data_IF_355417950787
#
_entry.id   IF_355417950787
#
_cell.length_a   1.000
_cell.length_b   1.000
_cell.length_c   1.000
_cell.angle_alpha   90.00
_cell.angle_beta   90.00
_cell.angle_gamma   90.00
#
_symmetry.space_group_name_H-M   'P 1'
#
loop_
_entity.id
_entity.type
_entity.pdbx_description
1 polymer ?
#
# COMPACT_ATOMS: atom_id res chain seq x y z
N UNK A 1 -1.21 8.11 -16.45
CA UNK A 1 0.33 7.92 -15.95
C UNK A 1 0.07 8.50 -14.57
N UNK A 2 0.77 7.65 -13.45
CA UNK A 2 0.86 7.82 -12.04
C UNK A 2 1.54 9.12 -11.65
N UNK A 3 1.39 10.19 -11.36
CA UNK A 3 2.60 11.17 -11.00
C UNK A 3 3.19 11.16 -10.06
N UNK A 4 2.72 10.52 -8.82
CA UNK A 4 2.90 10.73 -7.47
C UNK A 4 2.64 9.21 -6.64
N UNK A 5 3.52 8.70 -5.65
CA UNK A 5 3.58 7.86 -5.39
C UNK A 5 3.83 7.62 -3.99
N UNK A 6 3.12 7.76 -2.78
CA UNK A 6 3.62 7.54 -1.02
C UNK A 6 3.47 6.26 -1.03
N UNK A 7 4.76 5.62 -0.32
CA UNK A 7 5.18 4.40 0.22
C UNK A 7 5.08 4.13 1.82
N UNK A 8 4.21 3.22 2.67
CA UNK A 8 3.77 3.31 3.48
C UNK A 8 5.08 2.22 4.50
N UNK A 9 5.83 2.65 4.88
CA UNK A 9 7.69 2.39 5.17
C UNK A 9 7.80 2.31 6.74
N UNK A 10 6.39 2.73 8.03
CA UNK A 10 6.72 3.18 9.22
C UNK A 10 6.60 2.14 10.08
N UNK A 11 5.61 0.87 9.63
CA UNK A 11 5.92 -0.10 10.68
C UNK A 11 6.83 -0.84 10.84
N UNK A 12 6.45 -1.40 12.25
CA UNK A 12 7.69 -2.06 12.66
C UNK A 12 8.28 -3.60 12.63
N UNK A 13 7.01 -4.00 11.56
CA UNK A 13 7.53 -5.30 11.03
C UNK A 13 7.79 -6.39 12.70
N UNK A 14 6.72 -6.16 13.58
CA UNK A 14 6.91 -7.49 14.89
C UNK A 14 7.13 -8.66 14.62
N UNK A 15 6.07 -8.92 13.70
CA UNK A 15 6.07 -10.27 13.05
C UNK A 15 7.29 -10.91 12.58
N UNK A 16 7.94 -10.64 11.54
CA UNK A 16 9.00 -10.76 10.84
C UNK A 16 10.22 -10.49 11.91
N UNK A 17 10.17 -9.75 12.75
CA UNK A 17 11.62 -9.06 13.41
C UNK A 17 12.04 -10.55 14.53
N UNK A 18 11.60 -11.74 14.20
CA UNK A 18 12.29 -12.79 14.90
C UNK A 18 12.96 -13.25 13.94
N UNK A 19 13.00 -12.93 12.05
CA UNK A 19 13.97 -13.36 11.33
C UNK A 19 14.95 -12.35 11.28
N UNK A 20 14.55 -11.09 11.40
CA UNK A 20 15.80 -9.87 10.91
C UNK A 20 15.43 -8.72 12.32
N UNK A 21 16.60 -8.24 12.55
CA UNK A 21 16.07 -7.12 13.05
C UNK A 21 16.66 -5.73 11.80
N UNK A 22 16.58 -5.88 11.06
CA UNK A 22 16.09 -5.43 9.26
C UNK A 22 15.20 -4.87 9.47
N UNK A 23 14.74 -3.44 9.45
CA UNK A 23 13.27 -3.01 9.16
C UNK A 23 12.61 -3.54 8.19
N UNK A 24 11.18 -4.14 8.02
CA UNK A 24 10.85 -4.76 6.95
C UNK A 24 10.58 -4.05 5.60
N UNK A 25 10.49 -2.78 5.27
CA UNK A 25 10.97 -2.46 4.29
C UNK A 25 12.51 -2.55 3.64
N UNK A 26 12.99 -2.92 4.39
CA UNK A 26 14.82 -2.94 4.07
C UNK A 26 15.50 -4.48 3.99
N UNK A 27 14.25 -5.54 3.88
CA UNK A 27 14.71 -6.45 4.23
C UNK A 27 14.90 -7.25 2.29
N UNK A 28 16.05 -8.16 2.50
CA UNK A 28 16.62 -8.47 1.21
C UNK A 28 15.31 -9.70 0.40
N UNK A 29 15.22 -8.85 -0.28
CA UNK A 29 13.82 -10.00 -1.03
C UNK A 29 15.01 -11.10 -1.94
N UNK A 30 15.78 -10.86 -2.38
CA UNK A 30 16.84 -12.09 -2.85
C UNK A 30 17.25 -12.76 -2.03
N UNK A 31 17.42 -12.62 -1.07
CA UNK A 31 18.00 -13.52 0.16
C UNK A 31 19.43 -13.26 0.24
N UNK A 32 19.91 -12.24 0.10
CA UNK A 32 21.56 -11.98 -0.02
C UNK A 32 21.67 -10.83 1.43
N UNK A 33 22.85 -10.95 1.92
CA UNK A 33 23.19 -9.42 2.41
C UNK A 33 23.42 -8.82 1.29
N UNK A 34 22.62 -7.04 1.78
CA UNK A 34 22.75 -6.20 0.78
C UNK A 34 22.84 -5.99 -0.75
N UNK A 35 21.53 -7.88 -0.45
CA UNK A 35 20.91 -7.12 -2.23
C UNK A 35 19.84 -6.52 -1.85
N UNK A 36 19.08 -6.60 -3.26
CA UNK A 36 17.77 -6.16 -3.43
C UNK A 36 16.92 -5.60 -2.24
N UNK A 37 16.01 -4.73 -2.07
CA UNK A 37 15.38 -4.70 -0.54
C UNK A 37 13.88 -4.27 -1.21
N UNK A 38 12.78 -4.82 -1.04
CA UNK A 38 11.60 -4.26 -1.08
C UNK A 38 11.84 -2.85 -1.57
N UNK A 39 12.26 -2.07 -0.85
CA UNK A 39 12.27 -0.68 -1.06
C UNK A 39 12.97 -0.13 -2.66
N UNK A 40 13.88 -1.00 -2.58
CA UNK A 40 15.03 -0.82 -4.11
C UNK A 40 13.85 -1.21 -5.09
N UNK A 41 12.97 -2.45 -4.91
CA UNK A 41 12.05 -3.01 -5.82
C UNK A 41 10.87 -2.10 -5.87
N UNK A 42 10.16 -1.50 -5.10
CA UNK A 42 9.31 0.16 -5.34
C UNK A 42 9.84 0.45 -6.11
N UNK A 43 11.08 1.46 -5.89
CA UNK A 43 11.43 2.74 -6.40
C UNK A 43 12.10 2.16 -7.65
N UNK A 44 12.43 1.59 -7.94
CA UNK A 44 12.69 0.89 -9.23
C UNK A 44 11.56 0.62 -10.39
N UNK A 45 10.95 -0.24 -9.82
CA UNK A 45 9.65 0.09 -10.67
C UNK A 45 8.70 0.85 -11.09
N UNK A 46 9.06 1.95 -9.99
CA UNK A 46 7.74 3.09 -10.22
C UNK A 46 8.51 4.01 -10.79
N UNK A 47 9.87 4.12 -11.24
CA UNK A 47 10.91 5.28 -11.57
C UNK A 47 10.99 4.71 -13.48
N UNK A 48 10.94 3.44 -13.28
CA UNK A 48 10.36 2.71 -14.33
C UNK A 48 9.41 3.09 -15.78
N UNK A 49 8.11 3.28 -14.75
CA UNK A 49 7.23 3.70 -14.92
C UNK A 49 6.83 5.13 -15.41
N UNK A 50 8.04 5.81 -15.34
CA UNK A 50 8.11 7.81 -15.23
C UNK A 50 7.33 7.99 -14.29
N UNK A 51 7.25 7.88 -12.81
CA UNK A 51 6.83 8.18 -11.71
C UNK A 51 7.98 9.19 -11.51
N UNK A 52 7.68 10.55 -11.35
CA UNK A 52 8.58 11.40 -11.40
C UNK A 52 8.78 11.34 -9.18
N UNK A 53 7.75 11.69 -8.65
CA UNK A 53 7.75 11.97 -7.24
C UNK A 53 7.73 10.78 -6.52
N UNK A 54 8.63 10.32 -5.82
CA UNK A 54 7.92 9.24 -4.51
C UNK A 54 8.53 9.92 -3.28
N UNK A 55 7.50 9.77 -2.39
CA UNK A 55 7.51 9.44 -1.26
C UNK A 55 7.48 8.86 -0.06
N UNK A 56 8.52 8.36 1.03
CA UNK A 56 8.56 7.11 1.67
C UNK A 56 8.69 7.57 2.75
N UNK A 57 6.96 7.43 3.88
CA UNK A 57 6.53 7.36 4.94
C UNK A 57 7.41 6.58 6.20
N UNK A 58 8.19 7.38 7.07
CA UNK A 58 9.27 6.37 8.13
C UNK A 58 9.34 6.71 9.37
N UNK A 59 9.38 6.00 10.00
CA UNK A 59 9.63 6.12 11.61
C UNK A 59 10.58 6.86 11.63
N UNK A 60 11.39 6.75 13.36
CA UNK A 60 12.72 7.87 13.51
C UNK A 60 13.79 6.46 13.06
N UNK A 61 13.23 5.10 12.90
CA UNK A 61 14.59 4.27 12.39
C UNK A 61 14.90 3.91 10.92
N UNK A 62 13.42 3.62 10.66
CA UNK A 62 13.51 3.61 9.29
C UNK A 62 13.76 4.77 8.07
N UNK A 63 14.06 5.70 8.45
CA UNK A 63 13.89 7.49 7.79
C UNK A 63 15.84 7.40 8.02
N UNK A 64 16.75 6.88 8.88
CA UNK A 64 17.38 6.92 8.94
C UNK A 64 18.00 6.15 7.53
N UNK A 65 17.83 5.30 6.97
CA UNK A 65 18.46 4.56 6.18
C UNK A 65 18.20 5.58 4.58
N UNK A 66 19.04 4.71 3.80
CA UNK A 66 19.69 5.61 2.26
C UNK A 66 18.60 5.00 1.54
N UNK A 67 17.64 5.93 0.47
CA UNK A 67 16.91 5.44 -0.61
C UNK A 67 17.55 5.67 -1.50
N UNK A 68 16.99 4.50 -2.83
CA UNK A 68 17.30 4.68 -3.97
C UNK A 68 17.33 5.89 -4.65
N UNK A 69 18.15 6.07 -5.35
CA UNK A 69 18.13 7.91 -6.61
C UNK A 69 17.96 7.21 -8.14
N UNK A 70 17.01 7.02 -8.56
CA UNK A 70 17.05 6.85 -10.25
C UNK A 70 16.64 8.66 -10.39
N UNK A 71 17.53 8.68 -11.57
CA UNK A 71 17.60 9.32 -12.96
C UNK A 71 15.92 9.80 -13.31
N UNK A 72 15.98 11.00 -12.88
CA UNK A 72 14.57 11.69 -12.76
C UNK A 72 13.60 11.39 -12.08
N UNK A 73 13.52 10.99 -11.17
CA UNK A 73 12.47 10.46 -9.99
C UNK A 73 13.08 11.17 -8.48
N UNK A 74 12.31 11.97 -7.94
CA UNK A 74 12.73 12.55 -6.74
C UNK A 74 12.21 11.59 -5.37
N UNK A 75 12.93 11.05 -4.79
CA UNK A 75 12.33 10.18 -3.95
C UNK A 75 12.83 11.04 -2.39
N UNK A 76 12.02 11.14 -1.49
CA UNK A 76 11.89 11.67 -0.58
C UNK A 76 11.06 11.02 0.19
N UNK A 77 12.06 11.06 1.94
CA UNK A 77 11.53 11.01 3.19
C UNK A 77 10.26 11.96 3.49
N UNK A 78 9.84 11.23 4.36
CA UNK A 78 8.40 12.05 5.17
C UNK A 78 8.23 11.35 6.37
N UNK A 79 8.58 12.46 7.45
CA UNK A 79 8.66 11.38 8.82
C UNK A 79 7.64 11.20 9.79
N UNK A 80 6.86 10.01 9.78
CA UNK A 80 6.11 10.00 11.27
C UNK A 80 6.75 9.91 12.44
N UNK A 81 6.74 10.55 13.12
CA UNK A 81 7.23 10.83 14.71
C UNK A 81 6.68 10.20 15.38
N UNK A 82 5.36 9.37 15.13
CA UNK A 82 4.80 8.96 16.80
C UNK A 82 5.55 7.26 16.47
N UNK A 83 6.05 7.41 17.71
CA UNK A 83 6.66 5.93 17.99
C UNK A 83 6.08 5.07 19.00
N UNK A 84 4.89 5.21 18.98
CA UNK A 84 4.10 4.12 20.06
C UNK A 84 2.88 3.49 18.79
N UNK A 85 3.46 2.20 18.46
CA UNK A 85 2.01 1.10 18.06
C UNK A 85 1.35 1.10 18.08
N UNK A 86 0.78 1.62 19.47
CA UNK A 86 -0.38 1.27 19.81
C UNK A 86 -1.72 2.57 20.00
N UNK A 87 -0.89 3.59 19.07
CA UNK A 87 -1.36 5.11 18.83
C UNK A 87 -1.61 5.11 17.39
N UNK A 88 0.01 4.83 16.39
CA UNK A 88 0.06 5.17 15.14
C UNK A 88 -0.19 3.27 14.25
N UNK A 89 -1.02 3.67 13.20
CA UNK A 89 -1.50 2.90 12.33
C UNK A 89 -0.74 3.01 10.66
N UNK A 90 -1.25 2.79 9.60
CA UNK A 90 -0.55 3.01 8.22
C UNK A 90 -1.19 4.59 8.10
N UNK A 91 -2.61 4.79 8.91
CA UNK A 91 -3.62 5.84 8.54
C UNK A 91 -2.85 7.08 9.19
N UNK A 92 -2.03 6.97 10.22
CA UNK A 92 -1.21 7.95 10.91
C UNK A 92 -0.19 8.33 10.06
N UNK A 93 0.21 7.48 9.15
CA UNK A 93 1.52 7.25 8.16
C UNK A 93 0.82 8.02 6.91
N UNK A 94 0.13 7.94 6.42
CA UNK A 94 -0.62 8.74 5.70
C UNK A 94 -1.06 10.20 5.80
N UNK A 95 -1.43 10.23 6.89
CA UNK A 95 -2.17 11.58 7.32
C UNK A 95 -0.73 12.25 7.33
N UNK A 96 0.11 11.68 7.71
CA UNK A 96 1.73 12.66 7.74
C UNK A 96 2.19 13.19 6.15
N UNK A 97 1.93 12.29 4.89
CA UNK A 97 2.03 12.70 4.26
C UNK A 97 1.04 13.63 3.12
N UNK A 98 -0.46 13.45 3.64
CA UNK A 98 -0.93 14.41 3.31
C UNK A 98 -0.52 15.71 3.90
N UNK A 99 -0.59 15.96 5.28
CA UNK A 99 -0.47 17.57 5.61
C UNK A 99 1.36 17.84 5.42
N UNK A 100 2.27 16.77 4.73
CA UNK A 100 3.49 17.45 4.50
C UNK A 100 3.64 18.95 3.44
N UNK A 101 4.67 19.69 3.20
CA UNK A 101 5.00 20.67 2.84
C UNK A 101 4.96 20.49 1.08
N UNK A 102 4.78 19.54 0.71
CA UNK A 102 5.24 18.49 -0.48
C UNK A 102 4.15 18.84 -1.51
N UNK A 103 2.69 19.39 -0.52
CA UNK A 103 1.71 19.09 -1.89
C UNK A 103 1.47 17.95 -2.43
N UNK A 104 1.13 16.75 -1.78
CA UNK A 104 0.96 15.49 -2.60
C UNK A 104 -0.66 15.33 -2.67
N UNK A 105 -1.20 15.99 -2.29
CA UNK A 105 -2.62 16.21 -2.58
C UNK A 105 -3.20 17.09 -3.35
N UNK A 106 -2.84 17.51 -4.54
CA UNK A 106 -2.61 19.06 -5.46
C UNK A 106 -4.20 19.38 -5.63
N UNK A 107 -4.93 18.20 -5.86
CA UNK A 107 -5.83 18.44 -6.75
C UNK A 107 -5.73 18.54 -8.47
N UNK A 108 -4.63 17.54 -8.74
CA UNK A 108 -3.83 17.95 -10.07
C UNK A 108 -3.48 16.62 -10.61
N UNK A 109 -2.87 16.05 -9.34
CA UNK A 109 -1.79 15.00 -9.47
C UNK A 109 -2.47 13.53 -9.57
N UNK A 110 -2.48 12.55 -10.30
CA UNK A 110 -2.63 11.14 -9.58
C UNK A 110 -1.84 10.62 -8.60
N UNK A 111 -2.29 10.56 -7.68
CA UNK A 111 -1.39 9.67 -6.84
C UNK A 111 -1.61 8.49 -5.68
N UNK A 112 -0.34 7.43 -6.00
CA UNK A 112 -0.81 6.23 -5.35
C UNK A 112 -0.14 5.81 -4.17
N UNK A 113 -0.97 5.77 -3.26
CA UNK A 113 -0.64 4.93 -1.64
C UNK A 113 -0.47 3.68 -1.99
N UNK A 114 0.65 3.13 -1.22
CA UNK A 114 0.79 1.54 -1.15
C UNK A 114 1.85 1.42 0.33
N UNK A 115 1.29 0.37 -0.10
CA UNK A 115 2.41 -0.71 1.25
C UNK A 115 3.81 -0.90 0.96
N UNK A 116 4.99 -0.71 1.85
CA UNK A 116 6.22 -1.28 1.43
C UNK A 116 6.50 -2.61 1.66
N UNK A 117 5.43 -3.70 1.96
CA UNK A 117 5.70 -5.00 2.29
C UNK A 117 5.53 -6.00 1.47
N UNK A 118 4.86 -5.74 0.26
CA UNK A 118 4.09 -6.36 -0.76
C UNK A 118 5.27 -6.34 -1.51
N UNK A 119 5.09 -7.37 -2.41
CA UNK A 119 5.86 -7.95 -4.03
C UNK A 119 5.42 -8.24 -4.66
N UNK A 120 5.35 -8.10 -5.78
CA UNK A 120 4.79 -7.96 -7.22
C UNK A 120 4.91 -7.80 -8.55
N UNK A 121 4.51 -8.54 -9.57
CA UNK A 121 4.84 -8.65 -10.99
C UNK A 121 4.71 -7.12 -11.42
N UNK A 122 5.55 -6.54 -11.95
CA UNK A 122 5.74 -5.52 -12.78
C UNK A 122 4.61 -5.06 -13.52
N UNK A 123 3.57 -6.02 -14.04
CA UNK A 123 2.11 -5.35 -14.42
C UNK A 123 0.76 -5.65 -13.51
N UNK A 124 1.51 -5.63 -12.58
CA UNK A 124 0.16 -5.14 -11.78
C UNK A 124 0.07 -4.20 -11.47
N UNK A 125 1.50 -3.19 -11.28
CA UNK A 125 1.15 -1.68 -10.93
C UNK A 125 0.55 -1.17 -12.65
N UNK A 126 0.37 -1.60 -13.79
CA UNK A 126 -0.17 -1.59 -14.80
C UNK A 126 -1.96 -1.42 -15.13
N UNK A 127 -2.10 -2.65 -14.24
CA UNK A 127 -3.36 -2.63 -14.11
C UNK A 127 -4.05 -1.43 -13.08
N UNK A 128 -3.56 -0.61 -12.69
CA UNK A 128 -3.61 -0.05 -11.18
C UNK A 128 -3.94 1.46 -12.36
N UNK A 129 -2.66 1.63 -12.97
CA UNK A 129 -2.48 2.85 -13.72
C UNK A 129 -3.90 3.16 -14.81
N UNK A 130 -4.40 2.09 -15.69
CA UNK A 130 -5.29 2.14 -16.14
C UNK A 130 -5.94 3.86 -17.05
N UNK A 131 -6.83 4.12 -17.61
CA UNK A 131 -7.48 5.12 -17.91
C UNK A 131 -7.82 6.49 -17.29
N UNK A 132 -6.95 7.33 -17.26
CA UNK A 132 -7.38 8.47 -16.39
C UNK A 132 -8.54 9.33 -16.62
N UNK A 133 -8.89 9.87 -15.53
CA UNK A 133 -10.52 10.44 -15.29
C UNK A 133 -11.43 9.72 -15.15
N UNK A 134 -10.97 8.78 -14.36
CA UNK A 134 -12.00 7.85 -13.55
C UNK A 134 -12.16 8.03 -12.10
N UNK A 135 -13.07 7.30 -11.37
CA UNK A 135 -12.95 7.32 -9.65
C UNK A 135 -11.85 7.03 -9.55
N UNK A 136 -11.08 7.46 -8.14
CA UNK A 136 -9.99 6.53 -7.44
C UNK A 136 -10.23 5.09 -7.02
N UNK A 137 -9.36 4.09 -7.20
CA UNK A 137 -9.15 3.02 -7.46
C UNK A 137 -8.79 2.07 -6.57
N UNK A 138 -8.89 0.99 -5.98
CA UNK A 138 -8.42 0.57 -5.35
C UNK A 138 -8.37 -1.14 -6.00
N UNK A 139 -6.91 -1.70 -5.65
CA UNK A 139 -6.44 -2.68 -6.54
C UNK A 139 -6.69 -4.13 -5.71
N UNK A 140 -7.27 -4.85 -6.38
CA UNK A 140 -7.50 -6.49 -5.90
C UNK A 140 -6.70 -7.49 -6.13
N UNK A 141 -6.14 -8.11 -5.73
CA UNK A 141 -6.04 -9.85 -5.77
C UNK A 141 -7.47 -10.81 -5.92
N UNK A 142 -7.88 -10.99 -7.20
CA UNK A 142 -8.85 -12.16 -7.48
C UNK A 142 -8.34 -13.60 -7.30
N UNK A 143 -6.96 -13.67 -7.09
CA UNK A 143 -6.52 -15.03 -6.92
C UNK A 143 -6.48 -15.44 -5.28
N UNK A 144 -7.42 -14.58 -4.38
CA UNK A 144 -7.18 -14.56 -2.73
C UNK A 144 -6.86 -16.18 -2.38
N UNK A 145 -6.80 -16.65 -1.44
CA UNK A 145 -6.61 -17.56 -0.62
C UNK A 145 -8.04 -17.11 0.81
N UNK A 146 -8.76 -18.42 0.86
CA UNK A 146 -9.98 -18.08 2.41
C UNK A 146 -9.22 -18.06 3.16
N UNK A 147 -9.24 -16.50 3.89
CA UNK A 147 -8.32 -16.63 5.20
C UNK A 147 -9.35 -15.25 5.48
N UNK A 148 -8.85 -15.60 7.00
CA UNK A 148 -9.56 -14.46 7.94
C UNK A 148 -8.70 -13.18 8.35
N UNK A 149 -7.43 -13.19 8.13
CA UNK A 149 -5.90 -12.76 7.91
C UNK A 149 -6.13 -11.59 7.19
N UNK A 150 -6.47 -11.83 5.75
CA UNK A 150 -6.40 -10.78 4.37
C UNK A 150 -7.64 -9.74 4.64
N UNK A 151 -6.91 -8.62 4.32
CA UNK A 151 -8.00 -7.55 4.17
C UNK A 151 -9.09 -8.38 2.64
N UNK A 152 -10.48 -8.46 3.05
CA UNK A 152 -10.89 -8.74 1.63
C UNK A 152 -11.74 -7.52 1.50
N UNK A 153 -11.96 -7.18 -0.13
CA UNK A 153 -13.03 -6.14 -0.63
C UNK A 153 -14.18 -7.29 -1.60
N UNK A 154 -15.14 -6.48 -0.38
CA UNK A 154 -16.28 -6.71 -1.02
C UNK A 154 -17.01 -5.69 -2.05
N UNK A 155 -18.46 -5.78 -2.96
CA UNK A 155 -18.91 -4.77 -3.68
C UNK A 155 -19.96 -5.20 -4.53
N UNK A 156 -20.31 -3.89 -5.62
CA UNK A 156 -21.28 -3.92 -6.63
C UNK A 156 -20.98 -3.96 -8.24
N UNK A 157 -21.32 -4.81 -8.59
CA UNK A 157 -20.44 -4.12 -10.10
C UNK A 157 -18.95 -4.24 -9.93
N UNK A 158 -18.30 -2.64 -10.45
CA UNK A 158 -17.01 -2.17 -10.00
C UNK A 158 -16.70 -1.71 -9.22
N UNK A 159 -17.68 -1.17 -8.28
CA UNK A 159 -17.86 -0.31 -7.21
C UNK A 159 -17.47 -1.20 -6.06
N UNK A 160 -16.03 -0.74 -5.27
CA UNK A 160 -15.82 -1.39 -4.10
C UNK A 160 -16.58 -0.75 -2.60
N UNK A 161 -17.35 -1.41 -1.77
CA UNK A 161 -18.47 -1.11 -1.00
C UNK A 161 -17.56 -1.17 0.64
N UNK A 162 -17.30 -2.12 0.74
CA UNK A 162 -17.19 -2.58 2.22
C UNK A 162 -15.45 -3.37 1.77
N UNK A 163 -14.89 -3.07 3.00
CA UNK A 163 -13.43 -4.01 3.12
C UNK A 163 -13.36 -4.43 4.48
N UNK A 164 -12.39 -5.49 4.71
CA UNK A 164 -11.79 -5.73 6.64
C UNK A 164 -11.19 -6.97 6.55
N UNK A 165 -10.58 -7.36 7.47
CA UNK A 165 -10.04 -8.44 7.73
C UNK A 165 -11.95 -9.04 8.39
N UNK A 166 -11.68 -10.45 8.62
CA UNK A 166 -12.66 -11.36 9.46
C UNK A 166 -14.06 -10.86 8.97
N UNK A 167 -14.01 -10.74 7.76
CA UNK A 167 -15.60 -10.07 7.15
C UNK A 167 -16.02 -11.13 6.30
N UNK A 168 -15.23 -12.18 5.70
CA UNK A 168 -15.72 -13.20 4.77
C UNK A 168 -16.72 -14.20 5.60
N UNK A 169 -17.85 -14.73 4.93
CA UNK A 169 -19.00 -15.91 5.91
C UNK A 169 -20.18 -14.64 6.77
N UNK A 170 -19.33 -13.47 7.24
CA UNK A 170 -20.38 -12.32 7.97
C UNK A 170 -21.84 -12.30 6.97
N UNK A 171 -22.70 -11.82 7.74
CA UNK A 171 -23.82 -10.95 7.20
C UNK A 171 -23.95 -9.78 6.78
N UNK A 172 -22.49 -9.41 7.32
CA UNK A 172 -22.45 -8.18 7.02
C UNK A 172 -22.24 -7.96 5.44
N UNK A 173 -21.22 -8.42 5.06
CA UNK A 173 -20.98 -9.09 3.14
C UNK A 173 -21.75 -9.52 2.54
N UNK A 174 -22.69 -10.38 2.96
CA UNK A 174 -23.94 -11.12 2.54
C UNK A 174 -24.72 -10.69 1.12
N UNK A 175 -24.82 -9.92 0.96
CA UNK A 175 -25.57 -8.81 -0.05
C UNK A 175 -24.65 -8.42 -1.18
N UNK A 176 -23.07 -8.57 -1.19
CA UNK A 176 -21.96 -8.45 -1.94
C UNK A 176 -20.81 -9.43 -2.06
N UNK A 177 -20.47 -8.99 -3.63
CA UNK A 177 -19.98 -9.99 -4.86
C UNK A 177 -18.91 -9.71 -3.52
N UNK A 178 -17.35 -11.25 -3.36
CA UNK A 178 -16.98 -11.18 -3.07
C UNK A 178 -15.71 -10.47 -4.05
N UNK A 179 -14.89 -9.75 -4.42
CA UNK A 179 -13.66 -9.04 -5.22
C UNK A 179 -12.46 -9.84 -5.48
N UNK A 180 -11.78 -10.11 -3.92
CA UNK A 180 -10.78 -10.60 -3.32
C UNK A 180 -9.77 -9.96 -2.53
N UNK A 181 -8.81 -10.43 -2.25
CA UNK A 181 -7.98 -9.36 -0.99
C UNK A 181 -7.22 -8.05 -1.59
N UNK A 182 -7.45 -6.96 -0.90
CA UNK A 182 -6.73 -5.52 -0.82
C UNK A 182 -5.44 -5.63 -1.07
N UNK A 183 -4.90 -5.31 -2.05
CA UNK A 183 -3.17 -4.87 -2.01
C UNK A 183 -2.71 -4.40 -1.32
N UNK A 184 -3.32 -3.15 -0.79
CA UNK A 184 -2.27 -2.11 0.07
C UNK A 184 -1.97 -1.34 -1.17
N UNK A 185 -2.64 -1.47 -2.40
CA UNK A 185 -2.28 -0.05 -3.33
C UNK A 185 -3.59 0.19 -3.89
N UNK A 186 -3.67 1.50 -3.50
CA UNK A 186 -4.30 2.59 -3.95
C UNK A 186 -4.30 3.94 -4.67
N UNK A 187 -5.22 4.04 -6.10
CA UNK A 187 -4.70 4.94 -6.40
C UNK A 187 -6.00 6.32 -6.66
N UNK A 188 -5.44 7.67 -6.08
CA UNK A 188 -6.30 8.90 -5.78
C UNK A 188 -6.50 9.35 -7.31
N UNK A 189 -7.49 9.72 -7.35
CA UNK A 189 -7.62 10.62 -8.36
C UNK A 189 -7.84 12.61 -8.12
N UNK A 190 -7.34 12.99 -8.80
CA UNK A 190 -7.12 14.54 -8.23
C UNK A 190 -8.79 15.12 -7.60
N UNK A 191 -9.81 15.02 -8.40
CA UNK A 191 -11.16 15.31 -7.98
C UNK A 191 -11.24 14.80 -6.84
N UNK A 192 -11.00 13.56 -6.02
CA UNK A 192 -11.25 13.07 -4.39
C UNK A 192 -10.11 13.44 -4.15
N UNK A 193 -9.49 14.07 -4.23
CA UNK A 193 -8.15 14.78 -2.70
C UNK A 193 -8.94 15.31 -1.95
N UNK A 194 -9.87 16.04 -2.22
CA UNK A 194 -10.48 16.54 -1.13
C UNK A 194 -11.25 16.13 0.00
N UNK A 195 -11.68 14.90 -1.09
CA UNK A 195 -12.56 14.02 -0.05
C UNK A 195 -11.54 12.80 0.91
N UNK A 196 -11.20 12.72 0.12
CA UNK A 196 -9.49 11.96 1.15
C UNK A 196 -8.73 12.60 2.43
N UNK A 197 -8.92 14.06 2.16
CA UNK A 197 -7.93 14.72 3.25
C UNK A 197 -8.79 14.54 4.20
N UNK A 198 -10.52 15.19 4.12
CA UNK A 198 -11.74 15.02 4.85
C UNK A 198 -11.77 13.77 5.51
N UNK A 199 -11.81 12.45 4.67
CA UNK A 199 -12.08 11.56 5.70
C UNK A 199 -10.74 11.16 6.13
N UNK A 200 -8.96 11.35 6.01
CA UNK A 200 -7.92 11.22 7.12
C UNK A 200 -8.06 11.79 8.01
N UNK A 201 -8.73 13.21 8.06
CA UNK A 201 -8.87 14.11 9.22
C UNK A 201 -9.72 13.22 10.20
N UNK A 202 -10.75 13.00 9.52
CA UNK A 202 -11.55 12.54 10.53
C UNK A 202 -11.33 11.41 11.77
N UNK A 203 -10.72 10.46 10.73
CA UNK A 203 -10.33 8.63 11.36
C UNK A 203 -9.14 9.52 12.30
N UNK A 204 -8.60 10.91 11.78
CA UNK A 204 -7.40 11.03 13.04
C UNK A 204 -8.22 11.80 14.10
N UNK A 205 -9.11 12.44 14.17
CA UNK A 205 -9.95 12.76 15.32
C UNK A 205 -10.56 11.67 16.02
N UNK A 206 -10.94 10.45 15.42
CA UNK A 206 -11.78 9.25 16.27
C UNK A 206 -10.25 8.34 16.67
N UNK A 207 -9.04 8.25 16.12
CA UNK A 207 -8.00 7.67 16.90
C UNK A 207 -8.03 8.04 17.98
N UNK A 208 -7.76 6.95 18.72
CA UNK A 208 -7.09 6.82 20.36
C UNK A 208 -5.90 6.09 20.15
N UNK A 209 -5.59 5.76 21.57
CA UNK A 209 -4.31 5.11 22.29
C UNK A 209 -4.93 3.53 22.41
N UNK A 210 -6.53 3.57 22.03
CA UNK A 210 -7.14 2.25 22.03
C UNK A 210 -7.18 1.50 20.88
N UNK A 211 -7.38 2.35 19.95
CA UNK A 211 -7.72 2.16 18.37
C UNK A 211 -7.26 3.37 17.54
N UNK A 212 -5.95 2.48 17.21
CA UNK A 212 -4.95 2.96 16.01
C UNK A 212 -6.47 3.27 14.61
N UNK A 213 -5.72 4.37 13.89
CA UNK A 213 -6.72 4.04 12.54
C UNK A 213 -5.22 3.77 11.54
N UNK A 214 -5.95 2.45 10.62
CA UNK A 214 -5.32 2.29 9.52
C UNK A 214 -5.47 2.54 8.41
N UNK A 215 -4.86 2.81 7.02
CA UNK A 215 -5.38 3.76 6.02
C UNK A 215 -6.47 2.55 5.31
N UNK A 216 -7.14 1.65 5.63
CA UNK A 216 -8.00 0.87 5.04
C UNK A 216 -9.47 1.53 6.15
N UNK A 217 -9.11 2.18 7.47
CA UNK A 217 -10.56 3.05 7.92
C UNK A 217 -10.48 3.82 7.20
N UNK A 218 -9.76 4.83 6.64
CA UNK A 218 -9.64 6.36 5.67
C UNK A 218 -10.12 5.89 4.22
N UNK A 219 -9.49 4.45 3.85
CA UNK A 219 -10.56 4.16 2.52
C UNK A 219 -11.89 3.46 2.74
N UNK A 220 -12.41 3.35 3.96
CA UNK A 220 -13.99 2.50 3.96
C UNK A 220 -14.20 3.71 3.89
N UNK A 221 -13.91 4.94 4.88
CA UNK A 221 -14.67 5.84 4.73
C UNK A 221 -15.00 6.63 3.26
N UNK A 222 -14.11 6.87 2.85
CA UNK A 222 -14.37 7.11 0.89
C UNK A 222 -14.88 6.22 0.54
N UNK A 223 -14.65 4.72 0.47
CA UNK A 223 -16.01 4.18 -0.15
C UNK A 223 -17.41 4.56 0.07
N UNK A 224 -17.86 5.23 1.65
CA UNK A 224 -19.41 4.99 1.93
C UNK A 224 -19.64 6.45 1.21
N UNK A 225 -18.71 7.48 1.32
CA UNK A 225 -18.64 8.97 1.15
C UNK A 225 -18.95 9.12 -0.80
N UNK A 226 -18.11 8.17 -1.26
CA UNK A 226 -17.57 8.47 -2.84
C UNK A 226 -18.21 7.06 -3.78
N UNK A 227 -17.10 7.27 -4.78
CA UNK A 227 -17.26 5.96 -5.90
C UNK A 227 -15.48 5.42 -5.85
N UNK A 228 -15.05 4.62 -4.89
CA UNK A 228 -13.74 3.50 -5.10
C UNK A 228 -13.68 2.78 -6.08
N UNK A 229 -13.75 2.75 -7.21
CA UNK A 229 -13.72 1.81 -8.33
C UNK A 229 -13.04 0.48 -7.80
N UNK A 230 -13.10 -1.10 -7.83
CA UNK A 230 -12.50 -2.46 -7.67
C UNK A 230 -11.46 -2.51 -9.27
N UNK A 231 -10.68 -2.13 -8.96
CA UNK A 231 -9.39 -2.91 -10.44
C UNK A 231 -8.96 -4.43 -9.83
N UNK A 232 -9.49 -5.69 -10.36
CA UNK A 232 -9.76 -6.85 -10.37
C UNK A 232 -8.39 -7.19 -11.09
N UNK A 233 -7.26 -7.85 -10.80
CA UNK A 233 -6.45 -8.74 -11.69
C UNK A 233 -6.49 -10.28 -11.09
N UNK A 234 -5.80 -10.79 -12.20
CA UNK A 234 -5.91 -12.63 -12.16
C UNK A 234 -4.82 -13.08 -12.82
N UNK A 235 -4.30 -14.25 -12.15
CA UNK A 235 -2.63 -14.68 -12.71
C UNK A 235 -1.88 -14.37 -12.81
N UNK A 236 -1.45 -12.93 -12.39
CA UNK A 236 -0.30 -11.82 -11.92
C UNK A 236 0.16 -12.12 -10.51
N UNK A 237 1.31 -12.34 -10.32
CA UNK A 237 2.04 -12.69 -8.86
C UNK A 237 2.45 -11.23 -7.93
N UNK A 238 1.54 -11.35 -6.88
CA UNK A 238 1.15 -10.72 -6.04
C UNK A 238 1.40 -11.18 -4.41
N UNK A 239 1.98 -10.77 -3.90
CA UNK A 239 2.13 -11.56 -1.87
C UNK A 239 2.21 -10.45 -1.06
N UNK A 240 1.42 -10.12 -0.01
CA UNK A 240 2.28 -9.63 1.51
C UNK A 240 3.25 -10.52 1.59
N UNK A 241 3.98 -9.70 2.66
CA UNK A 241 5.23 -10.57 3.64
C UNK A 241 5.18 -10.05 5.04
N UNK A 242 4.67 -11.11 5.56
CA UNK A 242 4.69 -10.68 7.34
C UNK A 242 4.96 -11.54 8.39
N UNK A 243 5.46 -12.58 7.41
CA UNK A 243 6.09 -13.96 8.95
C UNK A 243 7.36 -14.40 7.91
N UNK A 244 8.51 -14.98 9.17
CA UNK A 244 9.09 -15.71 8.51
C UNK A 244 9.02 -16.56 7.17
N UNK A 245 7.81 -17.25 7.35
CA UNK A 245 7.74 -18.58 6.55
C UNK A 245 7.45 -17.99 5.02
N UNK A 246 6.55 -17.01 5.04
CA UNK A 246 6.56 -15.85 3.77
C UNK A 246 7.76 -15.44 3.61
N UNK A 247 8.35 -15.21 3.86
CA UNK A 247 9.12 -14.44 3.88
C UNK A 247 10.66 -15.24 3.18
N UNK A 248 10.54 -16.33 3.80
CA UNK A 248 11.58 -17.71 2.99
C UNK A 248 10.75 -18.24 1.78
N UNK A 249 9.42 -18.17 1.57
CA UNK A 249 8.72 -18.26 0.22
C UNK A 249 9.19 -17.67 -0.60
N UNK A 250 9.39 -16.27 -0.15
CA UNK A 250 9.60 -14.63 -1.19
C UNK A 250 11.07 -14.79 -1.28
N UNK A 251 11.68 -15.19 -0.90
CA UNK A 251 13.20 -15.42 -1.38
C UNK A 251 13.74 -16.28 -1.83
N UNK A 252 13.07 -17.50 -1.62
CA UNK A 252 13.60 -18.72 -2.32
C UNK A 252 13.05 -19.09 -3.65
N UNK A 253 11.73 -18.53 -3.88
CA UNK A 253 10.19 -19.06 -4.94
C UNK A 253 10.27 -17.25 -5.71
N UNK A 254 9.25 -16.45 -5.04
CA UNK A 254 8.33 -15.48 -5.45
C UNK A 254 9.20 -14.66 -6.37
N UNK A 255 10.28 -13.81 -5.76
CA UNK A 255 11.09 -13.49 -6.16
C UNK A 255 12.07 -13.71 -7.17
N UNK A 256 12.53 -15.06 -7.45
CA UNK A 256 13.83 -15.53 -8.60
C UNK A 256 12.14 -15.73 -9.62
N UNK A 257 11.13 -15.96 -9.47
CA UNK A 257 9.99 -16.12 -10.49
C UNK A 257 9.76 -14.57 -10.98
N UNK A 258 9.58 -13.77 -10.83
CA UNK A 258 9.21 -12.45 -11.21
C UNK A 258 9.97 -11.84 -11.66
N UNK A 259 11.64 -11.81 -10.58
CA UNK A 259 12.58 -11.63 -11.76
C UNK A 259 12.78 -11.83 -12.89
N UNK A 260 12.46 -13.06 -13.40
CA UNK A 260 13.11 -13.93 -14.96
C UNK A 260 11.61 -13.33 -15.68
N UNK A 261 10.80 -12.95 -14.78
CA UNK A 261 9.62 -12.10 -15.94
C UNK A 261 9.90 -10.45 -16.18
N UNK A 262 10.76 -9.91 -15.37
CA UNK A 262 11.32 -8.47 -15.13
C UNK A 262 12.68 -8.49 -16.62
N UNK A 263 12.08 -7.46 -17.57
CA UNK A 263 13.10 -7.07 -18.55
C UNK A 263 14.43 -6.87 -18.10
#
# INVERSE_FOLDING_TARGET
MIDKVVILAAGLGNRIARASSTPKPFLSIDGREGGVTFMDWHIEQLARRGVREIYVVGNKVTSQRALPKPAGCAVTWILNPTDDINTSGSGHSAWFAWQSPHGILDGRSRVVLMDADILYEPAVLDALDGAPGGPSKTLICADYRDSQEEVMVFGQGDRALVHGKGLLGTSLVAPYETFGEATGMLLWEPQDHALLREATDWCMRYSTAKVKSEHEDITQRVMWAGTLAAVRFRGLRFMECDTPEEYAHLTERFYPEIRALSP
#
